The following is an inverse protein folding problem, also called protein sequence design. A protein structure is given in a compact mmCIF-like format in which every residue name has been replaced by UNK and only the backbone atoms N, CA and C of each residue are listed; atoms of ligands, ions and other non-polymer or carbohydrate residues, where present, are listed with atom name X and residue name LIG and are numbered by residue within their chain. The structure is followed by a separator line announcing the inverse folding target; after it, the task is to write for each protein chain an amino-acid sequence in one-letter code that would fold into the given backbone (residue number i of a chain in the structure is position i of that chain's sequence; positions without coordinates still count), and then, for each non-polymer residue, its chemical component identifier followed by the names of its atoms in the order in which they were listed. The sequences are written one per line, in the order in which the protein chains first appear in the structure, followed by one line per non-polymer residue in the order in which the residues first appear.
data_IF_024661551677
#
_entry.id   IF_024661551677
#
_cell.length_a   1.000
_cell.length_b   1.000
_cell.length_c   1.000
_cell.angle_alpha   90.00
_cell.angle_beta   90.00
_cell.angle_gamma   90.00
#
_symmetry.space_group_name_H-M   'P 1'
#
loop_
_entity.id
_entity.type
_entity.pdbx_description
1 polymer ?
#
# COMPACT_ATOMS: atom_id res chain seq x y z
N UNK A 1 -6.33 -29.04 11.17
CA UNK A 1 -5.73 -28.36 9.81
C UNK A 1 -4.72 -27.52 10.08
N UNK A 2 -5.27 -26.28 10.86
CA UNK A 2 -4.11 -25.04 10.98
C UNK A 2 -2.55 -25.35 11.68
N UNK A 3 -2.53 -26.72 12.23
CA UNK A 3 -1.02 -26.93 12.91
C UNK A 3 -0.39 -27.46 12.02
N UNK A 4 -0.61 -28.26 10.80
CA UNK A 4 -0.22 -28.69 9.65
C UNK A 4 0.30 -27.56 8.66
N UNK A 5 -0.74 -26.66 8.76
CA UNK A 5 -0.91 -25.62 8.01
C UNK A 5 0.53 -24.03 8.16
N UNK A 6 0.35 -24.16 9.60
CA UNK A 6 1.21 -23.45 10.79
C UNK A 6 2.49 -23.56 10.50
N UNK A 7 2.76 -25.03 10.19
CA UNK A 7 3.82 -25.77 10.50
C UNK A 7 4.71 -24.89 9.11
N UNK A 8 4.02 -25.61 7.64
CA UNK A 8 4.36 -25.41 6.65
C UNK A 8 4.35 -24.13 6.08
N UNK A 9 3.86 -22.70 6.17
CA UNK A 9 3.86 -22.20 6.31
C UNK A 9 5.55 -21.36 7.38
N UNK A 10 5.40 -21.70 8.72
CA UNK A 10 6.43 -21.06 9.12
C UNK A 10 7.39 -21.34 8.52
N UNK A 11 8.10 -22.56 8.07
CA UNK A 11 9.09 -22.61 7.08
C UNK A 11 9.16 -21.81 6.10
N UNK A 12 8.92 -20.97 5.76
CA UNK A 12 8.47 -20.09 4.48
C UNK A 12 9.35 -18.85 5.21
N UNK A 13 10.28 -18.38 4.96
CA UNK A 13 10.99 -17.25 5.53
C UNK A 13 10.46 -15.83 4.29
N UNK A 14 9.54 -15.00 5.30
CA UNK A 14 8.94 -13.65 4.79
C UNK A 14 9.36 -12.20 5.03
N UNK A 15 10.60 -12.51 5.31
CA UNK A 15 11.41 -11.29 5.40
C UNK A 15 11.84 -9.96 4.56
N UNK A 16 12.33 -8.62 4.83
CA UNK A 16 12.93 -8.01 4.46
C UNK A 16 14.22 -7.07 5.29
N UNK A 17 14.46 -6.53 4.97
CA UNK A 17 16.09 -5.71 5.93
C UNK A 17 15.29 -4.09 6.36
N UNK A 18 14.33 -3.76 5.58
CA UNK A 18 13.91 -2.29 5.60
C UNK A 18 12.32 -2.35 6.51
N UNK A 19 12.34 -1.60 7.17
CA UNK A 19 11.08 -1.61 8.22
C UNK A 19 9.62 -1.17 7.18
N UNK A 20 8.99 -1.40 6.93
CA UNK A 20 7.84 -0.75 6.41
C UNK A 20 7.36 0.66 7.25
N UNK A 21 7.09 1.87 6.47
CA UNK A 21 7.56 3.25 6.97
C UNK A 21 5.97 3.64 6.57
N UNK A 22 4.93 3.73 7.19
CA UNK A 22 3.41 4.42 7.30
C UNK A 22 2.13 3.39 7.01
N UNK A 23 2.66 1.79 6.69
CA UNK A 23 1.56 0.93 6.64
C UNK A 23 1.66 0.14 7.61
N UNK A 24 0.39 0.38 8.80
CA UNK A 24 0.63 -1.24 9.84
C UNK A 24 -0.27 -2.16 9.28
N UNK A 25 -0.05 -2.61 7.96
CA UNK A 25 -0.91 -4.04 7.65
C UNK A 25 0.23 -5.24 8.21
N UNK A 26 1.66 -4.95 8.20
CA UNK A 26 2.59 -5.96 8.09
C UNK A 26 2.53 -6.35 9.65
N UNK A 27 3.31 -7.21 10.01
CA UNK A 27 3.94 -7.49 11.66
C UNK A 27 5.08 -7.13 12.07
N UNK A 28 5.92 -6.45 11.00
CA UNK A 28 7.49 -5.90 11.09
C UNK A 28 8.20 -5.95 12.52
N UNK A 29 7.77 -6.93 12.77
CA UNK A 29 8.57 -7.73 14.60
C UNK A 29 10.28 -8.21 13.57
N UNK A 30 11.27 -7.73 14.52
CA UNK A 30 12.40 -7.61 14.14
C UNK A 30 12.90 -9.14 14.86
N UNK A 31 13.21 -9.88 13.63
CA UNK A 31 14.44 -11.13 14.15
C UNK A 31 15.96 -10.93 13.71
N UNK A 32 16.17 -10.89 15.22
CA UNK A 32 17.56 -10.46 15.31
C UNK A 32 18.76 -11.79 15.11
N UNK A 33 18.24 -13.01 14.48
CA UNK A 33 19.02 -14.43 13.85
C UNK A 33 19.25 -14.14 12.68
N UNK A 34 18.08 -13.34 11.97
CA UNK A 34 18.41 -13.49 10.43
C UNK A 34 18.52 -12.00 9.70
N UNK A 35 18.07 -10.80 10.96
CA UNK A 35 18.55 -9.34 10.62
C UNK A 35 17.54 -8.88 9.92
N UNK A 36 16.14 -9.37 9.79
CA UNK A 36 15.21 -9.11 9.25
C UNK A 36 13.65 -9.14 9.84
N UNK A 37 13.33 -8.07 9.18
CA UNK A 37 11.41 -7.79 9.73
C UNK A 37 10.67 -8.53 8.99
N UNK A 38 9.52 -9.14 9.60
CA UNK A 38 8.58 -9.81 9.17
C UNK A 38 7.26 -9.53 8.73
N UNK A 39 7.37 -9.68 7.07
CA UNK A 39 6.66 -9.37 5.85
C UNK A 39 5.20 -10.16 6.09
N UNK A 40 5.04 -10.65 7.00
CA UNK A 40 3.28 -11.71 7.13
C UNK A 40 2.75 -10.65 7.23
N UNK A 41 1.40 -11.02 7.04
CA UNK A 41 -0.21 -10.08 7.42
C UNK A 41 0.02 -9.86 9.10
N UNK A 42 -0.50 -8.85 9.46
CA UNK A 42 -0.28 -8.83 11.06
C UNK A 42 -1.28 -9.78 11.57
N UNK A 43 -2.15 -10.04 10.74
CA UNK A 43 -3.56 -11.16 11.19
C UNK A 43 -3.30 -12.11 11.02
N UNK A 44 -2.38 -12.50 10.40
CA UNK A 44 -1.79 -13.89 9.88
C UNK A 44 -0.84 -14.78 10.42
N UNK A 45 0.18 -14.05 10.84
CA UNK A 45 1.57 -14.27 11.47
C UNK A 45 1.36 -15.26 12.51
N UNK A 46 1.75 -16.04 12.08
CA UNK A 46 1.87 -17.99 12.82
C UNK A 46 2.79 -17.75 13.94
N UNK A 47 3.72 -16.60 13.84
CA UNK A 47 5.52 -16.66 14.52
C UNK A 47 4.73 -15.35 15.41
N UNK A 48 4.16 -14.56 15.58
CA UNK A 48 4.54 -13.37 16.38
C UNK A 48 3.10 -12.50 17.11
N UNK A 49 1.80 -13.32 15.97
CA UNK A 49 0.60 -12.65 16.09
C UNK A 49 -0.02 -13.87 17.11
N UNK A 50 -0.32 -13.69 18.83
CA UNK A 50 -1.28 -14.04 19.94
C UNK A 50 -2.63 -14.13 19.70
N UNK A 51 -3.08 -15.07 19.52
CA UNK A 51 -4.34 -15.42 19.14
C UNK A 51 -5.07 -15.22 20.37
N UNK A 52 -6.11 -14.37 20.62
CA UNK A 52 -6.98 -14.18 22.35
C UNK A 52 -7.51 -15.44 22.54
N UNK A 53 -7.61 -15.76 23.33
CA UNK A 53 -8.22 -17.35 23.58
C UNK A 53 -10.13 -16.75 23.92
N UNK A 54 -10.72 -17.73 23.00
CA UNK A 54 -12.37 -17.17 22.92
C UNK A 54 -12.75 -17.45 24.12
N UNK A 55 -13.49 -16.51 24.18
CA UNK A 55 -14.72 -16.86 25.91
C UNK A 55 -15.53 -18.16 24.93
N UNK A 56 -16.04 -19.01 25.94
CA UNK A 56 -17.30 -20.04 26.20
C UNK A 56 -18.14 -19.31 25.47
N UNK A 57 -18.63 -17.89 25.63
CA UNK A 57 -19.84 -17.21 25.35
C UNK A 57 -19.68 -16.69 24.38
N UNK A 58 -18.38 -16.60 23.23
CA UNK A 58 -19.02 -15.64 22.17
C UNK A 58 -18.93 -16.49 21.06
N UNK A 59 -20.46 -15.41 20.39
CA UNK A 59 -21.32 -15.92 19.10
C UNK A 59 -19.97 -15.62 17.98
N UNK A 60 -20.51 -16.40 17.35
CA UNK A 60 -19.73 -16.26 15.90
C UNK A 60 -19.83 -14.88 15.23
N UNK A 61 -21.00 -14.72 15.17
CA UNK A 61 -21.25 -13.16 14.37
C UNK A 61 -21.35 -13.10 12.93
N UNK A 62 -20.75 -14.50 12.30
CA UNK A 62 -20.58 -14.05 10.55
C UNK A 62 -22.25 -13.75 10.24
N UNK A 63 -21.77 -12.51 9.35
CA UNK A 63 -22.88 -11.87 8.39
C UNK A 63 -23.39 -13.11 7.28
N UNK A 64 -25.13 -13.97 7.37
CA UNK A 64 -25.08 -14.93 6.49
C UNK A 64 -26.05 -14.75 5.28
N UNK A 65 -26.16 -13.15 4.65
CA UNK A 65 -26.96 -12.39 3.57
C UNK A 65 -25.55 -12.57 3.01
N UNK A 66 -25.59 -13.10 1.64
CA UNK A 66 -24.55 -13.36 0.52
C UNK A 66 -24.53 -12.00 -0.40
N UNK A 67 -25.17 -10.54 0.62
CA UNK A 67 -24.89 -9.41 -0.24
C UNK A 67 -24.03 -8.23 0.26
N UNK A 68 -23.07 -9.03 1.15
CA UNK A 68 -21.65 -8.36 1.60
C UNK A 68 -20.21 -8.59 0.59
N UNK A 69 -20.37 -8.36 -0.52
CA UNK A 69 -19.22 -7.48 -1.07
C UNK A 69 -19.42 -6.32 -1.84
N UNK A 70 -19.43 -4.89 -1.14
CA UNK A 70 -19.95 -3.95 -1.86
C UNK A 70 -21.15 -3.04 -1.45
N UNK A 71 -21.96 -3.35 -0.74
CA UNK A 71 -23.04 -2.65 -1.24
C UNK A 71 -23.55 -2.14 1.04
N UNK A 72 -23.91 -1.06 0.87
CA UNK A 72 -23.57 -0.11 1.59
C UNK A 72 -25.10 -0.36 2.73
N UNK A 73 -25.57 -1.89 2.81
CA UNK A 73 -26.48 -2.01 3.49
C UNK A 73 -25.88 -2.75 4.69
N UNK A 74 -26.18 -2.77 5.91
CA UNK A 74 -26.08 -3.43 7.47
C UNK A 74 -26.82 -4.72 7.41
N UNK A 75 -26.11 -5.91 7.10
CA UNK A 75 -26.40 -7.39 6.53
C UNK A 75 -27.27 -6.97 8.28
N UNK A 76 -28.93 -7.76 8.09
CA UNK A 76 -29.61 -8.02 9.40
C UNK A 76 -29.89 -9.34 10.53
N UNK A 77 -29.10 -10.23 9.10
CA UNK A 77 -29.34 -11.86 9.61
C UNK A 77 -27.87 -12.35 9.80
N UNK A 78 -27.09 -12.38 11.32
CA UNK A 78 -25.88 -12.87 12.06
C UNK A 78 -26.06 -14.44 12.33
N UNK A 79 -24.62 -15.62 12.29
CA UNK A 79 -24.81 -16.55 12.83
C UNK A 79 -24.65 -16.41 14.66
N UNK A 80 -25.83 -16.97 15.17
CA UNK A 80 -25.92 -17.07 16.47
C UNK A 80 -25.11 -18.51 16.98
N UNK A 81 -24.53 -19.40 16.07
CA UNK A 81 -23.49 -20.62 17.11
C UNK A 81 -22.61 -19.85 17.58
N UNK A 82 -22.13 -20.62 18.31
CA UNK A 82 -20.90 -20.33 19.67
C UNK A 82 -19.97 -20.36 18.41
N UNK A 83 -18.52 -19.77 18.73
CA UNK A 83 -17.42 -19.27 17.98
C UNK A 83 -16.52 -20.82 18.54
N UNK A 84 -17.26 -21.55 19.19
CA UNK A 84 -16.76 -23.05 19.28
C UNK A 84 -17.22 -24.41 18.75
N UNK A 85 -18.73 -23.78 18.49
CA UNK A 85 -19.55 -25.18 18.14
C UNK A 85 -19.40 -24.91 16.44
N UNK A 86 -19.16 -23.38 15.83
CA UNK A 86 -19.20 -23.08 14.55
C UNK A 86 -18.60 -23.41 13.91
N UNK A 87 -18.57 -24.75 13.14
CA UNK A 87 -17.64 -25.09 12.08
C UNK A 87 -17.45 -24.71 10.65
N UNK A 88 -18.93 -24.18 9.99
CA UNK A 88 -18.81 -23.25 8.80
C UNK A 88 -18.46 -22.08 8.48
N UNK A 89 -18.00 -20.79 9.68
CA UNK A 89 -17.53 -20.34 9.82
C UNK A 89 -16.38 -19.98 11.24
N UNK A 90 -15.48 -20.95 11.03
CA UNK A 90 -14.13 -21.16 11.47
C UNK A 90 -13.24 -19.84 11.23
N UNK A 91 -12.99 -19.27 12.07
CA UNK A 91 -12.40 -17.57 12.47
C UNK A 91 -12.60 -16.68 11.02
N UNK A 92 -13.93 -16.78 10.88
CA UNK A 92 -14.16 -16.10 9.90
C UNK A 92 -13.75 -14.56 9.88
N UNK A 93 -13.71 -13.81 11.57
CA UNK A 93 -13.28 -12.30 12.02
C UNK A 93 -11.83 -12.59 11.05
N UNK A 94 -11.17 -12.85 11.65
CA UNK A 94 -9.47 -13.15 10.95
C UNK A 94 -9.62 -13.46 10.16
N UNK A 95 -9.92 -14.10 8.70
CA UNK A 95 -10.17 -14.18 7.51
C UNK A 95 -10.87 -12.91 6.64
N UNK A 96 -11.74 -12.87 7.37
CA UNK A 96 -12.16 -11.56 6.90
C UNK A 96 -11.78 -10.45 6.90
N UNK A 97 -11.03 -10.12 7.87
CA UNK A 97 -9.70 -9.27 8.48
C UNK A 97 -8.49 -9.43 7.78
N UNK A 98 -8.26 -10.36 7.31
CA UNK A 98 -6.76 -10.83 6.26
C UNK A 98 -6.91 -10.36 4.72
N UNK A 99 -8.30 -10.51 4.59
CA UNK A 99 -9.16 -10.06 3.08
C UNK A 99 -9.04 -8.40 3.06
N UNK A 100 -9.71 -8.03 4.29
CA UNK A 100 -9.48 -6.25 4.10
C UNK A 100 -8.28 -5.94 4.22
N UNK A 101 -7.13 -6.59 4.35
CA UNK A 101 -5.39 -6.08 4.56
C UNK A 101 -4.95 -6.08 3.11
N UNK A 102 -5.43 -7.32 2.55
CA UNK A 102 -4.84 -7.50 1.16
C UNK A 102 -5.11 -7.04 0.35
N UNK A 103 -6.62 -6.44 0.18
CA UNK A 103 -7.29 -5.17 -0.82
C UNK A 103 -6.47 -3.76 -0.71
N UNK A 104 -6.22 -3.31 1.18
CA UNK A 104 -5.82 -2.21 1.23
C UNK A 104 -4.17 -2.50 0.39
N UNK A 105 -3.54 -3.69 0.89
CA UNK A 105 -2.51 -3.61 0.55
C UNK A 105 -2.46 -3.63 -1.32
N UNK A 106 -3.37 -4.33 -1.94
CA UNK A 106 -3.18 -3.74 -3.45
C UNK A 106 -3.38 -2.58 -4.39
N UNK A 107 -4.56 -1.92 -3.11
CA UNK A 107 -4.59 -0.39 -2.96
C UNK A 107 -3.24 0.66 -2.78
N UNK A 108 -2.37 0.36 -2.26
CA UNK A 108 -1.15 1.16 -1.63
C UNK A 108 -0.03 0.54 -2.49
N UNK A 109 -0.31 -0.64 -3.60
CA UNK A 109 0.77 -0.63 -4.64
C UNK A 109 0.30 -0.15 -5.97
N UNK A 110 -0.89 -0.16 -5.87
CA UNK A 110 -1.46 0.90 -7.17
C UNK A 110 -1.35 2.46 -7.12
N UNK A 111 -1.47 2.50 -5.76
CA UNK A 111 -0.92 3.90 -5.57
C UNK A 111 0.64 4.29 -5.56
N UNK A 112 1.40 3.36 -5.12
CA UNK A 112 2.84 3.48 -5.33
C UNK A 112 3.33 3.57 -7.75
N UNK A 113 2.45 2.96 -8.10
CA UNK A 113 3.09 2.75 -9.27
C UNK A 113 2.20 3.89 -10.21
N UNK A 114 1.02 4.74 -9.97
CA UNK A 114 0.76 5.85 -10.13
C UNK A 114 1.65 7.26 -9.67
N UNK A 115 1.70 6.88 -8.47
CA UNK A 115 3.03 8.01 -8.21
C UNK A 115 4.50 8.32 -8.94
N UNK A 116 4.95 6.85 -9.52
CA UNK A 116 5.91 6.80 -10.26
C UNK A 116 5.92 7.17 -11.69
N UNK A 117 4.48 6.73 -12.17
CA UNK A 117 3.93 7.45 -13.47
C UNK A 117 3.85 8.79 -13.25
N UNK A 118 3.78 9.61 -12.02
CA UNK A 118 3.27 10.72 -11.90
C UNK A 118 4.85 11.40 -11.94
N UNK A 119 5.53 10.88 -11.47
CA UNK A 119 6.95 11.69 -11.68
C UNK A 119 8.07 11.13 -12.58
N UNK A 120 7.42 10.09 -13.55
CA UNK A 120 8.43 10.34 -14.83
C UNK A 120 7.17 11.46 -15.72
N UNK A 121 6.26 11.65 -15.72
CA UNK A 121 5.37 12.39 -16.57
C UNK A 121 5.80 13.99 -16.36
N UNK A 122 5.78 14.18 -14.70
CA UNK A 122 6.69 15.39 -14.56
C UNK A 122 8.07 16.05 -14.99
N UNK A 123 8.39 14.74 -14.91
CA UNK A 123 10.33 14.87 -15.36
C UNK A 123 10.29 15.26 -17.23
N UNK A 124 9.01 14.48 -17.55
CA UNK A 124 9.60 14.31 -19.39
C UNK A 124 8.65 16.54 -19.58
N UNK A 125 7.59 16.37 -18.87
CA UNK A 125 6.98 18.08 -18.80
C UNK A 125 8.31 18.87 -18.53
N UNK A 126 9.45 18.83 -17.46
CA UNK A 126 10.42 19.42 -17.17
C UNK A 126 11.54 19.89 -17.83
N UNK A 127 11.57 18.68 -18.75
CA UNK A 127 12.38 18.19 -20.08
C UNK A 127 12.29 19.07 -21.18
N UNK A 128 11.24 19.18 -21.35
CA UNK A 128 10.56 19.67 -22.61
C UNK A 128 10.36 21.24 -22.46
N UNK A 129 10.30 21.50 -21.42
CA UNK A 129 10.01 23.28 -20.75
C UNK A 129 11.50 23.31 -21.11
N UNK A 130 12.35 23.18 -20.29
CA UNK A 130 13.87 22.81 -20.56
C UNK A 130 14.25 23.19 -22.09
N UNK A 131 14.04 22.39 -22.75
CA UNK A 131 13.92 22.25 -24.60
C UNK A 131 13.76 24.05 -25.03
N UNK A 132 12.08 23.71 -24.81
CA UNK A 132 11.52 25.19 -25.01
C UNK A 132 12.48 26.15 -25.01
N UNK A 133 13.00 26.28 -24.07
CA UNK A 133 13.46 27.84 -23.44
C UNK A 133 14.62 28.18 -24.24
N UNK A 134 15.11 27.06 -24.64
CA UNK A 134 16.35 27.36 -25.98
C UNK A 134 15.76 27.47 -27.18
N UNK A 135 14.96 26.64 -27.66
CA UNK A 135 14.17 26.96 -29.01
C UNK A 135 13.84 28.15 -28.98
N UNK A 136 13.35 28.83 -28.12
CA UNK A 136 12.63 30.16 -28.08
C UNK A 136 13.86 31.43 -27.19
N UNK A 137 14.74 30.97 -27.34
CA UNK A 137 15.91 31.30 -26.66
C UNK A 137 15.90 32.57 -28.01
N UNK A 138 15.90 33.71 -28.55
CA UNK A 138 15.94 34.73 -29.04
C UNK A 138 16.79 36.07 -28.82
N UNK A 139 18.01 36.26 -28.98
CA UNK A 139 19.51 36.91 -28.60
C UNK A 139 18.70 38.32 -29.61
N UNK A 140 18.57 39.39 -29.00
CA UNK A 140 18.40 40.56 -29.76
C UNK A 140 19.89 41.64 -29.99
N UNK A 141 19.90 41.58 -30.53
CA UNK A 141 21.83 42.02 -30.94
C UNK A 141 21.40 43.76 -31.06
N UNK A 142 21.86 44.80 -29.32
CA UNK A 142 21.63 45.67 -29.62
C UNK A 142 22.66 46.92 -30.07
N UNK A 143 23.35 46.02 -30.68
CA UNK A 143 25.14 46.40 -31.91
C UNK A 143 24.50 47.62 -32.27
N UNK A 144 23.68 47.30 -32.83
CA UNK A 144 23.75 48.48 -34.55
C UNK A 144 22.61 49.66 -34.28
N UNK A 145 22.75 50.12 -32.79
CA UNK A 145 21.49 51.62 -32.67
C UNK A 145 22.97 52.46 -32.17
N UNK A 146 24.07 51.99 -32.48
CA UNK A 146 25.22 53.18 -32.51
C UNK A 146 25.57 54.09 -33.42
N UNK A 147 25.30 53.90 -34.47
CA UNK A 147 25.26 54.74 -35.89
C UNK A 147 24.81 56.04 -36.39
N UNK A 148 24.28 57.18 -35.07
CA UNK A 148 24.27 58.68 -35.93
C UNK A 148 24.66 58.99 -34.89
N UNK A 149 25.97 60.10 -34.77
CA UNK A 149 26.52 61.02 -34.11
C UNK A 149 27.73 61.21 -34.40
N UNK A 150 28.32 61.59 -35.54
CA UNK A 150 29.34 62.51 -35.69
C UNK A 150 28.90 63.67 -36.64
N UNK A 151 28.48 64.36 -35.84
CA UNK A 151 28.49 65.88 -36.52
C UNK A 151 30.17 66.55 -36.96
N UNK A 152 29.80 66.82 -38.33
CA UNK A 152 30.59 67.47 -39.08
C UNK A 152 31.66 68.26 -38.60
N UNK A 153 32.60 68.10 -38.12
CA UNK A 153 34.19 69.27 -38.20
C UNK A 153 34.43 69.68 -39.71
N UNK A 154 34.52 70.74 -40.50
CA UNK A 154 35.07 71.76 -40.97
C UNK A 154 35.63 72.36 -40.62
#
# INVERSE_FOLDING_TARGET
MEKCFNKVEGMVSFGSIVKNEGINIFCDKYDSSQGTYCKRLKVLCPEHTKEPKVAPHEICGCPLESDFPGKKKVCSVFCRSLKESCSVHYCWERLRKAEIDQEKLNLYLKLEELGEQMRLLQWQLSYRKSLMAILLHHTVDHSKDRSTFTTNVQ
#
